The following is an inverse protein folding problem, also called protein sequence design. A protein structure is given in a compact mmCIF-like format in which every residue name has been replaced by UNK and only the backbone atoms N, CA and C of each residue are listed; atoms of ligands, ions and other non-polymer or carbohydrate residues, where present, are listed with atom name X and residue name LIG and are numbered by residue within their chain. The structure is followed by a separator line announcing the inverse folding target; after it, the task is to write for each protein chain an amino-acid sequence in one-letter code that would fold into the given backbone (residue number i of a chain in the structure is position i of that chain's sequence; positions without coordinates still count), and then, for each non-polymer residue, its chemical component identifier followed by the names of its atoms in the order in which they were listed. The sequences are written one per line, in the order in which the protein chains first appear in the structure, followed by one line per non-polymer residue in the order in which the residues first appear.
data_IF_928018265197
#
_entry.id   IF_928018265197
#
_cell.length_a   1.000
_cell.length_b   1.000
_cell.length_c   1.000
_cell.angle_alpha   90.00
_cell.angle_beta   90.00
_cell.angle_gamma   90.00
#
_symmetry.space_group_name_H-M   'P 1'
#
loop_
_entity.id
_entity.type
_entity.pdbx_description
1 polymer ?
#
# COMPACT_ATOMS: atom_id res chain seq x y z
N UNK A 1 18.11 13.61 -16.57
CA UNK A 1 19.44 12.59 -17.03
C UNK A 1 18.89 11.85 -18.32
N UNK A 2 19.78 11.97 -19.27
CA UNK A 2 18.81 11.28 -20.31
C UNK A 2 18.86 9.58 -20.33
N UNK A 3 17.67 8.92 -20.71
CA UNK A 3 17.76 7.72 -20.53
C UNK A 3 18.44 6.78 -21.13
N UNK A 4 19.00 7.36 -21.95
CA UNK A 4 20.40 7.07 -22.62
C UNK A 4 21.63 6.36 -21.62
N UNK A 5 21.78 7.37 -20.71
CA UNK A 5 22.84 7.58 -20.45
C UNK A 5 22.35 6.04 -18.85
N UNK A 6 21.15 6.16 -18.81
CA UNK A 6 20.47 5.14 -17.91
C UNK A 6 20.99 3.87 -18.62
N UNK A 7 20.76 3.48 -19.46
CA UNK A 7 20.45 2.35 -20.92
C UNK A 7 21.96 2.02 -20.52
N UNK A 8 23.32 2.57 -20.78
CA UNK A 8 24.36 2.60 -20.58
C UNK A 8 24.90 2.30 -19.41
N UNK A 9 24.51 2.79 -18.20
CA UNK A 9 25.09 1.89 -17.16
C UNK A 9 24.80 0.88 -16.73
N UNK A 10 23.36 0.63 -17.42
CA UNK A 10 22.90 -0.59 -16.94
C UNK A 10 23.35 -1.88 -18.06
N UNK A 11 24.02 -1.13 -19.02
CA UNK A 11 24.77 -2.72 -20.14
C UNK A 11 26.26 -2.47 -19.13
N UNK A 12 26.67 -1.82 -18.57
CA UNK A 12 28.28 -2.35 -18.09
C UNK A 12 27.88 -2.82 -17.09
N UNK A 13 27.18 -2.88 -16.52
CA UNK A 13 27.46 -3.97 -14.77
C UNK A 13 25.53 -4.65 -14.66
N UNK A 14 25.39 -5.57 -15.81
CA UNK A 14 24.07 -5.83 -15.68
C UNK A 14 23.96 -7.19 -14.55
N UNK A 15 24.72 -7.62 -14.01
CA UNK A 15 25.35 -8.86 -12.97
C UNK A 15 24.05 -8.02 -11.57
N UNK A 16 24.54 -6.57 -11.28
CA UNK A 16 24.01 -6.34 -10.47
C UNK A 16 22.29 -6.03 -10.55
N UNK A 17 21.33 -5.40 -11.28
CA UNK A 17 20.41 -6.17 -11.70
C UNK A 17 19.96 -7.42 -11.82
N UNK A 18 20.59 -8.07 -12.45
CA UNK A 18 20.03 -9.21 -11.80
C UNK A 18 20.35 -10.03 -10.97
N UNK A 19 20.92 -9.83 -9.95
CA UNK A 19 21.53 -10.11 -8.40
C UNK A 19 20.05 -9.64 -7.33
N UNK A 20 20.17 -8.46 -8.15
CA UNK A 20 18.79 -8.18 -7.73
C UNK A 20 17.29 -8.47 -7.79
N UNK A 21 16.92 -8.91 -9.17
CA UNK A 21 16.13 -9.79 -9.35
C UNK A 21 15.81 -10.89 -8.76
N UNK A 22 16.78 -11.49 -8.70
CA UNK A 22 17.16 -12.73 -8.06
C UNK A 22 16.24 -12.76 -6.96
N UNK A 23 16.91 -11.38 -6.05
CA UNK A 23 16.28 -11.31 -4.76
C UNK A 23 15.14 -10.55 -4.89
N UNK A 24 14.52 -10.02 -5.02
CA UNK A 24 13.37 -9.67 -5.32
C UNK A 24 12.23 -10.88 -5.82
N UNK A 25 12.70 -11.65 -6.97
CA UNK A 25 11.66 -12.49 -7.22
C UNK A 25 11.68 -13.78 -6.18
N UNK A 26 13.03 -14.11 -5.22
CA UNK A 26 13.06 -14.81 -3.85
C UNK A 26 12.09 -14.18 -2.74
N UNK A 27 12.16 -12.93 -2.41
CA UNK A 27 11.16 -12.85 -1.70
C UNK A 27 10.03 -12.31 -1.78
N UNK A 28 9.29 -12.62 -3.48
CA UNK A 28 7.96 -12.43 -3.75
C UNK A 28 7.25 -14.17 -4.23
N UNK A 29 8.95 -14.83 -4.33
CA UNK A 29 8.31 -16.43 -3.54
C UNK A 29 7.77 -16.67 -2.32
N UNK A 30 8.99 -16.47 -1.40
CA UNK A 30 8.48 -16.49 0.15
C UNK A 30 7.25 -15.73 0.41
N UNK A 31 6.51 -14.56 0.12
CA UNK A 31 5.51 -13.89 0.14
C UNK A 31 4.17 -14.93 -0.25
N UNK A 32 4.39 -15.22 -1.69
CA UNK A 32 3.94 -16.20 -1.93
C UNK A 32 3.22 -17.84 -0.46
N UNK A 33 4.56 -18.09 -0.04
CA UNK A 33 4.03 -18.92 0.91
C UNK A 33 3.79 -19.05 2.03
N UNK A 34 4.34 -17.60 2.97
CA UNK A 34 3.96 -17.40 3.97
C UNK A 34 2.44 -16.57 4.07
N UNK A 35 2.09 -15.76 3.44
CA UNK A 35 0.75 -15.52 3.01
C UNK A 35 -0.69 -16.01 2.73
N UNK A 36 -1.00 -16.33 3.32
CA UNK A 36 -2.11 -18.16 3.11
C UNK A 36 -3.37 -16.88 2.41
N UNK A 37 -3.86 -18.00 1.80
CA UNK A 37 -4.55 -17.41 0.83
C UNK A 37 -6.21 -17.50 1.71
N UNK A 38 -6.69 -16.61 1.40
CA UNK A 38 -8.50 -16.22 2.00
C UNK A 38 -9.17 -17.26 1.17
N UNK A 39 -10.28 -17.42 1.58
CA UNK A 39 -11.63 -17.75 1.23
C UNK A 39 -12.51 -17.20 1.85
N UNK A 40 -13.12 -16.31 1.18
CA UNK A 40 -14.88 -16.27 1.59
C UNK A 40 -16.36 -16.38 1.37
N UNK A 41 -17.10 -16.66 2.16
CA UNK A 41 -18.26 -17.29 1.93
C UNK A 41 -19.61 -16.31 2.77
N UNK A 42 -20.59 -16.00 1.62
CA UNK A 42 -21.49 -15.39 2.25
C UNK A 42 -22.59 -15.71 2.38
N UNK A 43 -23.84 -15.57 3.02
CA UNK A 43 -25.21 -15.94 2.92
C UNK A 43 -25.69 -14.24 3.08
N UNK A 44 -27.02 -14.50 3.00
CA UNK A 44 -27.64 -13.67 2.94
C UNK A 44 -29.37 -14.25 3.86
N UNK A 45 -29.72 -13.20 4.81
CA UNK A 45 -31.07 -13.61 5.94
C UNK A 45 -31.85 -12.31 5.93
N UNK A 46 -33.08 -12.96 4.91
CA UNK A 46 -34.50 -11.99 5.28
C UNK A 46 -35.05 -12.11 6.39
N UNK A 47 -35.61 -10.82 7.30
CA UNK A 47 -36.22 -10.84 8.17
C UNK A 47 -37.77 -10.79 7.56
N UNK A 48 -38.49 -11.88 7.81
CA UNK A 48 -40.02 -11.81 7.88
C UNK A 48 -41.05 -11.34 8.91
N UNK A 49 -42.09 -10.21 8.73
CA UNK A 49 -43.10 -10.17 9.25
C UNK A 49 -43.58 -11.12 10.52
N UNK A 50 -43.81 -10.98 11.62
CA UNK A 50 -45.01 -11.69 12.14
C UNK A 50 -46.25 -12.41 11.76
N UNK A 51 -46.62 -13.56 12.12
CA UNK A 51 -48.10 -14.29 11.55
C UNK A 51 -49.24 -13.58 11.95
N UNK A 52 -49.07 -12.59 12.75
CA UNK A 52 -50.19 -11.72 13.15
C UNK A 52 -50.45 -10.68 12.56
N UNK A 53 -49.73 -9.92 12.05
CA UNK A 53 -49.94 -9.03 11.13
C UNK A 53 -49.85 -9.57 9.60
N UNK A 54 -50.15 -10.85 9.42
CA UNK A 54 -50.41 -11.90 7.82
C UNK A 54 -51.93 -11.95 7.95
N UNK A 55 -52.95 -11.97 7.20
CA UNK A 55 -53.90 -12.72 7.17
C UNK A 55 -53.48 -14.00 6.74
N UNK A 56 -54.72 -15.19 7.35
CA UNK A 56 -54.60 -16.53 7.09
C UNK A 56 -54.26 -16.86 5.87
N UNK A 57 -53.22 -17.51 5.07
CA UNK A 57 -52.42 -17.44 3.74
C UNK A 57 -52.25 -16.13 3.26
N UNK A 58 -52.05 -15.30 3.94
CA UNK A 58 -51.19 -14.33 3.02
C UNK A 58 -49.56 -14.10 2.94
N UNK A 59 -49.78 -12.84 1.91
CA UNK A 59 -47.83 -13.26 1.28
C UNK A 59 -47.39 -12.56 1.59
N UNK A 60 -46.43 -13.14 2.97
CA UNK A 60 -44.92 -12.08 3.90
C UNK A 60 -44.51 -11.47 3.08
N UNK A 61 -43.97 -11.45 2.04
CA UNK A 61 -43.02 -10.56 0.66
C UNK A 61 -43.62 -9.22 0.86
N UNK A 62 -45.78 -9.39 1.03
CA UNK A 62 -45.80 -7.76 0.67
C UNK A 62 -46.03 -7.20 2.30
N UNK A 63 -45.46 -7.17 3.13
CA UNK A 63 -44.83 -6.97 4.33
C UNK A 63 -44.35 -6.80 4.86
N UNK A 64 -42.85 -6.53 4.40
CA UNK A 64 -41.45 -6.40 4.85
C UNK A 64 -41.08 -4.93 4.81
N UNK A 65 -42.31 -3.85 5.17
CA UNK A 65 -42.02 -2.81 5.43
C UNK A 65 -41.87 -2.31 6.76
N UNK A 66 -40.62 -1.91 7.97
CA UNK A 66 -40.60 -1.23 8.75
C UNK A 66 -39.74 -2.29 9.60
N UNK A 67 -39.32 -3.21 8.53
CA UNK A 67 -37.87 -3.97 9.35
C UNK A 67 -36.70 -3.64 9.54
N UNK A 68 -36.35 -2.98 8.70
CA UNK A 68 -35.63 -1.96 8.61
C UNK A 68 -34.39 -1.66 9.77
N UNK A 69 -35.04 -1.40 11.00
CA UNK A 69 -34.51 -0.76 12.23
C UNK A 69 -33.97 -1.84 13.09
N UNK A 70 -34.81 -3.28 12.64
CA UNK A 70 -34.79 -4.53 13.51
C UNK A 70 -33.60 -4.87 12.91
N UNK A 71 -33.84 -4.69 11.35
CA UNK A 71 -32.37 -5.89 10.99
C UNK A 71 -30.95 -4.58 11.58
N UNK A 72 -30.85 -3.64 11.21
CA UNK A 72 -29.99 -2.93 11.51
C UNK A 72 -29.91 -3.12 13.30
N UNK A 73 -30.77 -3.25 14.11
CA UNK A 73 -30.50 -3.41 15.87
C UNK A 73 -29.49 -4.56 15.68
N UNK A 74 -30.23 -5.71 14.83
CA UNK A 74 -29.39 -7.40 14.84
C UNK A 74 -28.22 -7.19 14.14
N UNK A 75 -27.83 -6.55 13.06
CA UNK A 75 -26.54 -6.17 12.73
C UNK A 75 -25.49 -5.95 13.34
N UNK A 76 -26.12 -4.73 14.19
CA UNK A 76 -25.32 -3.96 15.23
C UNK A 76 -24.86 -5.05 16.42
N UNK A 77 -25.65 -6.01 16.73
CA UNK A 77 -25.55 -6.96 17.72
C UNK A 77 -24.71 -7.76 17.88
N UNK A 78 -24.97 -8.39 16.46
CA UNK A 78 -24.22 -9.64 15.71
C UNK A 78 -22.57 -9.28 15.49
N UNK A 79 -22.50 -7.76 15.52
CA UNK A 79 -21.33 -7.03 14.94
C UNK A 79 -20.69 -6.52 16.27
N UNK A 80 -20.88 -6.70 17.32
CA UNK A 80 -20.32 -6.33 18.52
C UNK A 80 -19.02 -7.29 18.67
N UNK A 81 -18.03 -6.79 19.31
CA UNK A 81 -16.62 -7.06 19.59
C UNK A 81 -16.43 -8.13 20.90
N UNK A 82 -17.53 -8.52 21.63
CA UNK A 82 -17.91 -9.54 22.35
C UNK A 82 -18.41 -10.79 21.55
N UNK A 83 -19.44 -10.70 20.94
CA UNK A 83 -19.75 -11.53 19.91
C UNK A 83 -19.23 -11.82 18.64
N UNK A 84 -18.06 -10.99 18.24
CA UNK A 84 -17.36 -11.60 17.04
C UNK A 84 -16.27 -12.29 17.97
N UNK A 85 -16.01 -12.29 19.42
CA UNK A 85 -14.61 -12.77 20.18
C UNK A 85 -15.35 -14.39 20.38
N UNK A 86 -16.37 -14.46 20.42
CA UNK A 86 -17.22 -15.64 20.91
C UNK A 86 -17.77 -17.18 19.66
N UNK A 87 -17.46 -16.05 18.80
CA UNK A 87 -17.68 -17.28 17.41
C UNK A 87 -16.53 -17.28 16.80
N UNK A 88 -15.57 -16.63 16.78
CA UNK A 88 -14.18 -16.56 15.95
C UNK A 88 -13.16 -17.24 17.28
N UNK A 89 -13.24 -18.59 16.89
CA UNK A 89 -11.99 -19.25 18.01
C UNK A 89 -10.49 -18.38 18.24
N UNK A 90 -10.49 -18.14 19.38
CA UNK A 90 -8.97 -17.52 19.52
C UNK A 90 -8.09 -18.35 18.90
N UNK A 91 -7.35 -17.50 18.38
CA UNK A 91 -5.93 -17.82 17.35
C UNK A 91 -6.41 -18.06 16.19
N UNK A 92 -7.72 -17.96 15.77
CA UNK A 92 -8.04 -17.94 14.32
C UNK A 92 -7.58 -16.72 13.40
N UNK A 93 -7.40 -16.48 12.36
CA UNK A 93 -7.00 -15.34 11.43
C UNK A 93 -7.99 -15.65 10.77
N UNK A 94 -9.48 -15.95 10.60
CA UNK A 94 -10.96 -15.56 10.38
C UNK A 94 -11.33 -14.17 10.72
N UNK A 95 -12.51 -13.54 9.96
CA UNK A 95 -13.40 -12.43 10.08
C UNK A 95 -14.50 -12.70 9.86
N UNK A 96 -15.43 -12.25 10.34
CA UNK A 96 -17.01 -11.65 9.43
C UNK A 96 -17.17 -10.17 9.43
N UNK A 97 -18.16 -10.38 9.29
CA UNK A 97 -18.94 -8.85 8.96
C UNK A 97 -20.47 -9.26 8.42
N UNK A 98 -21.31 -8.50 9.79
CA UNK A 98 -22.78 -8.59 9.17
C UNK A 98 -23.61 -7.22 8.91
N UNK A 99 -23.75 -7.08 7.67
CA UNK A 99 -24.00 -5.68 7.12
C UNK A 99 -25.62 -5.56 6.50
N UNK A 100 -26.34 -4.87 6.17
CA UNK A 100 -27.51 -4.57 6.09
C UNK A 100 -27.24 -4.45 4.15
N UNK A 101 -28.02 -5.54 3.64
CA UNK A 101 -27.93 -5.61 1.96
C UNK A 101 -28.72 -4.20 1.36
N UNK A 102 -28.00 -3.19 1.01
CA UNK A 102 -28.31 -1.95 0.46
C UNK A 102 -29.27 -2.36 -1.22
N UNK A 103 -28.95 -3.55 -1.63
CA UNK A 103 -29.07 -3.91 -3.24
C UNK A 103 -30.30 -4.04 -3.09
N UNK A 104 -30.89 -4.78 -2.32
CA UNK A 104 -32.06 -5.48 -1.96
C UNK A 104 -33.21 -4.80 -1.24
N UNK A 105 -34.47 -4.26 -2.09
CA UNK A 105 -35.72 -4.17 -1.41
C UNK A 105 -36.55 -4.81 -0.34
N UNK A 106 -35.61 -4.39 0.92
CA UNK A 106 -36.33 -5.42 2.00
C UNK A 106 -35.31 -5.78 3.34
N UNK A 107 -35.79 -5.76 4.63
CA UNK A 107 -34.47 -6.01 5.41
C UNK A 107 -33.82 -7.42 5.62
N UNK A 108 -32.89 -7.35 4.80
CA UNK A 108 -32.07 -8.28 4.00
C UNK A 108 -30.63 -7.57 4.77
N UNK A 109 -29.88 -8.81 5.64
CA UNK A 109 -28.60 -8.66 6.29
C UNK A 109 -27.79 -9.68 5.16
N UNK A 110 -26.81 -8.92 4.65
CA UNK A 110 -25.33 -9.94 4.56
C UNK A 110 -24.72 -10.63 5.38
N UNK A 111 -24.26 -11.94 5.93
CA UNK A 111 -23.21 -12.35 6.15
C UNK A 111 -22.05 -12.73 5.63
N UNK A 112 -20.88 -11.95 5.38
CA UNK A 112 -19.77 -12.42 4.87
C UNK A 112 -18.77 -12.84 6.36
N UNK A 113 -18.02 -13.84 5.71
CA UNK A 113 -17.09 -14.58 6.42
C UNK A 113 -15.52 -14.78 5.42
N UNK A 114 -14.67 -14.31 6.03
CA UNK A 114 -13.25 -14.85 5.58
C UNK A 114 -12.79 -15.50 6.35
N UNK A 115 -11.99 -16.88 5.55
CA UNK A 115 -10.89 -17.58 6.49
C UNK A 115 -9.78 -18.26 6.04
N UNK A 116 -8.75 -18.60 6.45
CA UNK A 116 -7.50 -19.28 5.36
C UNK A 116 -8.06 -20.45 5.08
N UNK A 117 -9.15 -20.80 5.54
CA UNK A 117 -9.56 -22.45 4.59
C UNK A 117 -11.00 -22.64 4.55
N UNK A 118 -11.77 -23.15 3.48
CA UNK A 118 -13.12 -23.25 2.91
C UNK A 118 -13.94 -23.49 4.58
N UNK A 119 -13.40 -24.57 5.05
CA UNK A 119 -14.21 -25.62 6.43
C UNK A 119 -14.20 -24.53 7.34
N UNK A 120 -13.44 -23.72 7.94
CA UNK A 120 -13.45 -22.63 8.96
C UNK A 120 -14.30 -21.40 8.53
N UNK A 121 -14.39 -21.01 7.15
CA UNK A 121 -15.61 -19.94 6.96
C UNK A 121 -16.66 -21.01 7.33
N UNK A 122 -17.12 -21.82 6.22
CA UNK A 122 -18.35 -22.63 6.68
C UNK A 122 -18.98 -22.46 8.20
N UNK A 123 -17.48 -23.50 9.04
CA UNK A 123 -18.51 -23.49 10.62
C UNK A 123 -18.75 -21.85 11.03
N UNK A 124 -17.87 -20.91 10.81
CA UNK A 124 -17.96 -19.66 11.03
C UNK A 124 -19.14 -19.13 11.10
N UNK A 125 -19.46 -19.31 9.70
CA UNK A 125 -20.90 -18.51 8.86
C UNK A 125 -21.64 -19.61 9.47
N UNK A 126 -21.99 -20.74 9.82
CA UNK A 126 -23.00 -21.64 10.77
C UNK A 126 -22.91 -20.71 11.73
N UNK A 127 -21.98 -20.75 12.60
CA UNK A 127 -21.98 -19.94 13.86
C UNK A 127 -22.63 -18.81 13.77
N UNK A 128 -22.25 -18.21 13.06
CA UNK A 128 -23.01 -16.56 12.91
C UNK A 128 -24.69 -16.79 12.78
N UNK A 129 -25.10 -17.50 11.77
CA UNK A 129 -26.47 -17.98 11.78
C UNK A 129 -26.76 -18.44 12.53
N UNK A 130 -26.69 -19.26 14.06
CA UNK A 130 -27.50 -20.12 14.45
C UNK A 130 -27.09 -18.95 15.91
N UNK A 131 -26.27 -17.98 15.83
CA UNK A 131 -26.24 -16.74 16.68
C UNK A 131 -26.81 -15.74 16.85
N UNK A 132 -27.35 -15.48 15.04
CA UNK A 132 -28.50 -14.58 14.73
C UNK A 132 -29.74 -15.26 14.94
N UNK A 133 -30.17 -16.04 15.12
CA UNK A 133 -31.58 -17.00 15.25
C UNK A 133 -31.29 -16.79 17.38
N UNK A 134 -30.76 -16.90 17.76
CA UNK A 134 -30.58 -16.92 19.17
C UNK A 134 -30.91 -14.97 19.78
N UNK A 135 -30.15 -14.64 18.80
CA UNK A 135 -30.14 -12.52 19.14
C UNK A 135 -31.21 -12.17 19.21
N UNK A 136 -31.92 -12.22 17.81
CA UNK A 136 -33.29 -12.34 17.45
C UNK A 136 -34.12 -12.64 18.10
N UNK A 137 -34.65 -13.53 18.81
CA UNK A 137 -35.00 -14.07 20.01
C UNK A 137 -35.09 -13.65 21.21
N UNK A 138 -33.71 -13.56 21.81
CA UNK A 138 -33.17 -12.65 22.78
C UNK A 138 -33.86 -11.29 22.99
N UNK A 139 -33.28 -10.18 21.67
CA UNK A 139 -33.49 -8.94 21.70
C UNK A 139 -35.30 -8.57 21.61
N UNK A 140 -36.24 -9.60 21.15
CA UNK A 140 -37.46 -9.59 20.65
C UNK A 140 -38.28 -10.17 22.27
N UNK A 141 -37.76 -10.70 23.32
CA UNK A 141 -38.01 -11.44 24.22
C UNK A 141 -37.88 -9.88 25.41
N UNK A 142 -36.70 -9.27 25.07
CA UNK A 142 -36.34 -8.38 25.93
C UNK A 142 -37.16 -6.47 25.44
N UNK A 143 -37.86 -6.66 24.20
CA UNK A 143 -38.94 -5.87 23.94
C UNK A 143 -40.20 -6.40 24.32
N UNK A 144 -40.04 -7.52 25.18
CA UNK A 144 -41.48 -7.95 25.34
C UNK A 144 -42.64 -8.40 24.46
N UNK A 145 -41.98 -8.67 22.93
CA UNK A 145 -42.78 -9.53 21.62
C UNK A 145 -43.54 -10.38 22.31
N UNK A 146 -45.00 -10.42 22.01
CA UNK A 146 -46.21 -11.17 21.90
C UNK A 146 -45.43 -12.90 21.20
N UNK A 147 -45.53 -14.02 21.35
CA UNK A 147 -45.05 -14.70 20.35
C UNK A 147 -45.82 -15.11 18.53
N UNK A 148 -47.14 -14.57 18.74
CA UNK A 148 -47.58 -14.33 17.49
C UNK A 148 -47.32 -13.17 16.56
N UNK A 149 -46.59 -12.11 17.58
CA UNK A 149 -45.78 -11.28 16.82
C UNK A 149 -44.16 -11.06 16.59
N UNK A 150 -43.95 -12.10 17.03
CA UNK A 150 -42.12 -12.40 16.40
C UNK A 150 -41.75 -12.24 15.09
N UNK A 151 -40.91 -10.92 14.51
CA UNK A 151 -40.22 -11.49 13.29
C UNK A 151 -39.11 -12.43 13.77
N UNK A 152 -39.46 -13.22 12.35
CA UNK A 152 -38.80 -14.74 11.84
C UNK A 152 -37.42 -14.24 11.05
N UNK A 153 -36.65 -14.92 11.21
CA UNK A 153 -35.30 -15.19 10.07
C UNK A 153 -35.67 -16.16 8.92
N UNK A 154 -35.18 -15.73 7.74
CA UNK A 154 -35.58 -17.03 6.48
C UNK A 154 -33.82 -16.97 5.73
N UNK A 155 -33.18 -18.25 5.97
CA UNK A 155 -32.06 -17.82 4.81
C UNK A 155 -32.58 -17.71 3.23
N UNK A 156 -31.86 -16.51 2.16
CA UNK A 156 -32.43 -16.65 1.45
C UNK A 156 -31.61 -17.16 0.46
N UNK A 157 -29.92 -16.93 0.43
CA UNK A 157 -29.01 -17.54 0.21
C UNK A 157 -28.03 -17.92 1.15
N UNK A 158 -27.10 -19.71 0.83
CA UNK A 158 -26.45 -19.73 1.56
C UNK A 158 -25.72 -19.85 -0.02
N UNK A 159 -24.22 -19.25 -0.16
CA UNK A 159 -23.33 -19.36 -1.02
C UNK A 159 -22.59 -20.81 -0.85
N UNK A 160 -23.05 -21.73 -1.01
CA UNK A 160 -22.30 -23.07 -1.17
C UNK A 160 -21.13 -23.56 -1.54
N UNK A 161 -19.89 -22.23 -2.39
CA UNK A 161 -18.81 -22.30 -2.68
C UNK A 161 -18.21 -21.36 -2.37
N UNK A 162 -17.43 -21.53 -1.20
CA UNK A 162 -16.03 -20.82 -0.84
C UNK A 162 -15.14 -20.01 -1.85
N UNK A 163 -15.01 -19.27 -2.10
CA UNK A 163 -14.56 -17.93 -3.24
C UNK A 163 -13.03 -18.00 -2.41
N UNK A 164 -11.78 -18.33 -3.77
CA UNK A 164 -10.55 -18.06 -2.76
C UNK A 164 -10.35 -16.37 -3.18
N UNK A 165 -10.04 -15.59 -2.08
CA UNK A 165 -9.52 -14.37 -2.13
C UNK A 165 -8.58 -13.98 -2.43
N UNK A 166 -7.77 -13.38 -3.51
CA UNK A 166 -6.11 -12.98 -3.48
C UNK A 166 -5.68 -11.30 -3.46
N UNK A 167 -7.05 -10.96 -2.48
CA UNK A 167 -6.46 -9.38 -2.25
C UNK A 167 -5.48 -8.86 -1.43
N UNK A 168 -5.38 -9.77 -0.71
CA UNK A 168 -4.29 -9.54 0.21
C UNK A 168 -3.17 -10.21 -0.14
N UNK A 169 -2.82 -10.72 -0.71
CA UNK A 169 -1.69 -11.32 -1.60
C UNK A 169 -1.21 -11.02 -2.49
N UNK A 170 -2.39 -10.07 -3.25
CA UNK A 170 -1.88 -9.53 -4.65
C UNK A 170 -1.14 -7.78 -3.99
N UNK A 171 -1.77 -7.47 -3.11
CA UNK A 171 -1.45 -5.91 -2.32
C UNK A 171 -0.10 -6.17 -1.54
N UNK A 172 0.29 -7.30 -1.19
CA UNK A 172 1.22 -7.35 -0.16
C UNK A 172 2.39 -7.42 -1.15
N UNK A 173 1.96 -8.77 -2.27
CA UNK A 173 3.07 -9.00 -3.06
C UNK A 173 3.51 -7.57 -4.41
N UNK A 174 2.31 -6.55 -4.52
CA UNK A 174 2.58 -5.18 -5.35
C UNK A 174 3.78 -4.47 -4.49
N UNK A 175 3.37 -4.43 -3.45
CA UNK A 175 4.07 -4.11 -1.91
C UNK A 175 5.86 -4.53 -2.17
N UNK A 176 5.90 -5.77 -2.06
CA UNK A 176 7.40 -6.26 -1.79
C UNK A 176 8.08 -6.09 -2.79
N UNK A 177 7.14 -6.42 -4.06
CA UNK A 177 7.73 -6.20 -5.86
C UNK A 177 8.66 -4.59 -5.75
N UNK A 178 7.70 -3.70 -5.45
CA UNK A 178 7.94 -2.28 -6.07
C UNK A 178 9.04 -2.06 -4.60
N UNK A 179 8.82 -2.21 -3.46
CA UNK A 179 9.60 -1.77 -2.43
C UNK A 179 11.52 -2.90 -2.69
N UNK A 180 11.28 -3.71 -3.13
CA UNK A 180 11.97 -4.63 -3.94
C UNK A 180 12.90 -4.05 -4.73
N UNK A 181 12.14 -3.47 -6.03
CA UNK A 181 13.31 -3.12 -6.94
C UNK A 181 13.85 -1.48 -6.53
N UNK A 182 12.76 -0.77 -5.83
CA UNK A 182 13.40 0.52 -5.05
C UNK A 182 14.28 0.30 -4.83
N UNK A 183 14.86 -0.85 -3.60
CA UNK A 183 16.04 -0.73 -3.04
C UNK A 183 16.97 -1.56 -3.62
N UNK A 184 16.49 -2.59 -4.53
CA UNK A 184 17.85 -2.84 -5.88
C UNK A 184 18.20 -1.23 -6.53
N UNK A 185 17.89 -0.57 -7.51
CA UNK A 185 18.09 0.54 -7.68
C UNK A 185 19.04 1.10 -7.14
N UNK A 186 18.51 1.32 -5.76
CA UNK A 186 19.73 2.35 -4.78
C UNK A 186 20.86 1.30 -4.40
N UNK A 187 20.88 0.31 -4.47
CA UNK A 187 21.71 -0.44 -4.08
C UNK A 187 22.92 -0.23 -5.29
N UNK A 188 22.61 -0.77 -6.55
CA UNK A 188 23.18 -0.26 -7.92
C UNK A 188 23.76 0.51 -7.72
N UNK A 189 23.11 1.84 -7.61
CA UNK A 189 23.59 3.10 -7.64
C UNK A 189 24.70 3.56 -6.61
N UNK A 190 24.53 2.79 -5.62
CA UNK A 190 25.61 2.84 -4.46
C UNK A 190 26.64 2.19 -4.71
N UNK A 191 26.65 0.88 -5.50
CA UNK A 191 27.68 0.36 -5.61
C UNK A 191 28.49 1.36 -6.36
N UNK A 192 27.76 1.51 -7.80
CA UNK A 192 28.70 2.04 -8.61
C UNK A 192 29.42 3.32 -8.05
N UNK A 193 28.78 4.26 -7.25
CA UNK A 193 29.84 5.57 -6.44
C UNK A 193 30.99 4.95 -6.18
N UNK A 194 30.66 3.80 -4.98
CA UNK A 194 32.01 3.25 -4.43
C UNK A 194 32.76 2.93 -4.88
N UNK A 195 32.45 1.88 -6.29
CA UNK A 195 33.40 1.71 -7.50
C UNK A 195 34.28 2.90 -8.00
N UNK A 196 33.51 3.50 -8.60
CA UNK A 196 33.82 4.81 -9.40
C UNK A 196 35.10 5.71 -8.66
N UNK A 197 34.60 5.66 -7.22
CA UNK A 197 35.59 6.42 -5.85
C UNK A 197 36.82 5.47 -5.70
N UNK A 198 36.63 4.45 -5.89
CA UNK A 198 37.98 3.82 -6.14
C UNK A 198 38.86 3.93 -7.30
N UNK A 199 38.34 3.37 -8.08
CA UNK A 199 38.64 3.78 -9.87
C UNK A 199 39.70 5.04 -9.80
N UNK A 200 38.67 6.43 -9.78
CA UNK A 200 38.96 7.71 -9.52
C UNK A 200 40.93 8.15 -9.02
N UNK A 201 40.31 7.17 -7.49
CA UNK A 201 41.66 7.51 -6.38
C UNK A 201 43.14 6.81 -7.27
N UNK A 202 43.17 5.83 -8.00
CA UNK A 202 43.98 4.91 -9.11
C UNK A 202 44.41 5.42 -9.90
N UNK A 203 43.68 6.40 -11.00
CA UNK A 203 43.92 7.43 -11.41
C UNK A 203 44.88 8.57 -11.74
N UNK A 204 44.11 9.03 -9.83
CA UNK A 204 45.19 10.10 -9.64
C UNK A 204 46.52 9.85 -8.99
N UNK A 205 46.41 8.89 -8.46
CA UNK A 205 48.02 8.35 -8.38
C UNK A 205 48.75 7.95 -9.37
N UNK A 206 48.59 7.46 -10.66
CA UNK A 206 49.42 7.96 -11.36
C UNK A 206 49.54 9.04 -12.15
N UNK A 207 48.82 10.10 -12.19
CA UNK A 207 48.94 11.73 -12.60
C UNK A 207 49.37 12.42 -12.09
N UNK A 208 50.61 11.80 -10.91
CA UNK A 208 51.35 12.65 -10.01
C UNK A 208 52.84 12.79 -10.97
N UNK A 209 53.22 14.37 -11.84
CA UNK A 209 54.29 14.45 -12.33
C UNK A 209 55.27 14.47 -11.34
N UNK A 210 56.67 13.94 -11.89
CA UNK A 210 57.88 14.35 -10.68
C UNK A 210 58.35 15.22 -11.27
N UNK A 211 57.63 16.50 -10.50
CA UNK A 211 58.01 17.19 -10.54
C UNK A 211 59.71 17.73 -9.77
N UNK A 212 60.80 16.80 -10.07
CA UNK A 212 61.57 17.03 -9.55
C UNK A 212 62.77 16.42 -10.15
N UNK A 213 63.19 16.97 -11.29
CA UNK A 213 64.21 16.96 -11.85
C UNK A 213 64.20 17.73 -12.99
N UNK A 214 64.74 19.10 -12.60
CA UNK A 214 65.02 20.28 -12.99
C UNK A 214 65.76 20.88 -11.91
N UNK A 215 66.55 21.28 -11.35
CA UNK A 215 67.28 21.27 -10.15
C UNK A 215 68.86 21.04 -9.93
N UNK A 216 69.84 20.85 -11.00
CA UNK A 216 71.18 20.48 -11.01
C UNK A 216 71.83 20.48 -11.99
N UNK A 217 72.63 21.23 -12.47
CA UNK A 217 73.79 21.70 -13.56
C UNK A 217 72.91 22.56 -14.06
N UNK A 218 74.08 23.82 -14.19
CA UNK A 218 75.25 24.49 -14.65
C UNK A 218 75.50 25.58 -14.66
N UNK A 219 76.48 25.93 -13.85
CA UNK A 219 77.41 26.79 -13.75
C UNK A 219 77.41 28.23 -14.64
N UNK A 220 77.62 29.12 -14.40
CA UNK A 220 78.42 29.82 -15.77
C UNK A 220 79.88 29.92 -15.66
N UNK A 221 80.53 30.90 -16.83
CA UNK A 221 80.67 32.10 -17.02
C UNK A 221 80.23 32.82 -18.20
N UNK A 222 79.82 33.84 -18.08
CA UNK A 222 80.56 35.56 -18.44
C UNK A 222 80.95 35.66 -19.80
N UNK A 223 80.10 36.65 -20.42
CA UNK A 223 80.78 37.98 -20.78
C UNK A 223 79.57 38.96 -21.33
N UNK A 224 79.77 40.44 -21.57
CA UNK A 224 79.61 41.32 -22.06
C UNK A 224 78.61 41.80 -23.53
N UNK A 225 77.80 42.76 -23.91
CA UNK A 225 77.78 43.79 -23.04
C UNK A 225 76.90 44.97 -23.64
N UNK A 226 76.56 45.38 -22.94
CA UNK A 226 75.06 46.92 -23.76
C UNK A 226 74.21 46.91 -24.24
N UNK A 227 73.67 47.68 -23.70
CA UNK A 227 72.52 49.19 -23.82
C UNK A 227 71.03 48.79 -24.61
N UNK A 228 70.35 49.87 -24.05
CA UNK A 228 69.24 50.20 -24.89
C UNK A 228 67.77 49.41 -24.74
N UNK A 229 67.14 50.19 -23.88
CA UNK A 229 66.23 51.50 -24.09
C UNK A 229 64.63 51.32 -23.61
N UNK A 230 63.98 51.37 -22.51
CA UNK A 230 62.80 51.56 -21.74
C UNK A 230 62.59 52.73 -23.09
N UNK A 231 60.61 52.75 -23.00
CA UNK A 231 60.01 52.73 -22.11
C UNK A 231 58.36 52.07 -22.90
N UNK A 232 57.48 52.22 -21.54
CA UNK A 232 56.08 52.11 -21.48
C UNK A 232 55.16 51.66 -22.62
N UNK A 233 53.50 51.50 -22.00
CA UNK A 233 52.82 52.03 -20.75
C UNK A 233 51.78 50.75 -20.38
N UNK A 234 51.04 51.19 -19.27
CA UNK A 234 49.65 50.70 -18.96
C UNK A 234 48.90 49.97 -18.77
N UNK A 235 48.71 49.65 -17.42
CA UNK A 235 47.33 49.54 -16.82
C UNK A 235 46.03 48.83 -17.45
N UNK A 236 45.75 48.02 -17.04
CA UNK A 236 44.51 47.78 -15.87
C UNK A 236 43.89 46.56 -15.49
N UNK A 237 44.01 45.87 -14.81
CA UNK A 237 43.01 46.61 -13.45
C UNK A 237 42.12 45.48 -12.86
N UNK A 238 41.95 44.45 -12.08
CA UNK A 238 41.66 43.40 -11.54
C UNK A 238 40.39 43.52 -10.43
N UNK A 239 39.49 44.10 -10.56
CA UNK A 239 38.47 44.20 -9.01
C UNK A 239 36.77 44.30 -9.51
N UNK A 240 35.87 43.60 -9.21
CA UNK A 240 35.18 42.84 -7.89
C UNK A 240 33.95 42.31 -8.35
N UNK A 241 33.47 40.77 -7.71
CA UNK A 241 33.30 40.97 -6.79
C UNK A 241 31.81 41.49 -6.24
N UNK A 242 30.67 40.35 -5.98
CA UNK A 242 29.54 40.73 -5.49
C UNK A 242 28.31 41.58 -6.03
N UNK A 243 27.08 40.98 -6.33
CA UNK A 243 26.16 40.47 -5.57
C UNK A 243 25.04 41.47 -4.98
N UNK A 244 23.85 41.51 -5.41
CA UNK A 244 22.72 42.28 -5.02
C UNK A 244 21.41 41.49 -6.02
N UNK A 245 20.41 40.79 -5.47
CA UNK A 245 19.29 40.66 -5.38
C UNK A 245 18.35 41.46 -4.98
N UNK A 246 17.29 42.25 -5.61
CA UNK A 246 16.11 42.35 -5.30
C UNK A 246 15.31 43.38 -6.73
N UNK A 247 13.54 42.99 -6.70
CA UNK A 247 12.30 44.12 -6.82
C UNK A 247 12.23 44.13 -7.74
N UNK A 248 11.23 43.38 -8.74
CA UNK A 248 10.19 43.48 -9.26
C UNK A 248 9.23 41.89 -9.66
N UNK A 249 8.70 41.65 -9.10
CA UNK A 249 6.91 42.75 -10.09
C UNK A 249 6.20 42.55 -8.85
N UNK A 250 4.90 43.71 -8.65
CA UNK A 250 3.80 43.06 -7.72
C UNK A 250 2.95 42.46 -8.32
N UNK A 251 1.74 42.15 -8.44
CA UNK A 251 0.17 41.63 -8.18
C UNK A 251 -0.91 42.13 -9.27
N UNK A 252 -2.07 42.05 -8.53
CA UNK A 252 -2.58 40.99 -8.37
C UNK A 252 -4.01 40.49 -9.60
N UNK A 253 -4.84 39.78 -8.97
CA UNK A 253 -6.45 39.62 -9.32
C UNK A 253 -6.83 37.81 -9.64
N UNK A 254 -7.71 38.15 -8.19
CA UNK A 254 -9.23 37.56 -8.33
C UNK A 254 -9.66 35.94 -8.14
N UNK A 255 -10.05 35.36 -8.16
CA UNK A 255 -11.23 35.52 -6.88
C UNK A 255 -12.43 34.65 -7.65
N UNK A 256 -12.84 33.63 -6.81
CA UNK A 256 -13.80 33.06 -7.03
C UNK A 256 -14.06 31.45 -6.52
N UNK A 257 -14.89 30.94 -5.53
CA UNK A 257 -16.16 31.23 -5.01
C UNK A 257 -16.73 29.69 -5.33
N UNK A 258 -16.47 28.22 -4.79
CA UNK A 258 -18.31 28.34 -4.20
C UNK A 258 -17.26 26.45 -3.63
#
# INVERSE_FOLDING_TARGET
MKLSELLRAMGRRWYVVLAGLIVVSGLAYLTLRFIPLTYDVKSSILLLPPTSTLEEGGNPFLNLGGLDVAAGVLAKSLSDSETTRSVIPTGSKGKYTVEKDASVSGSVLEVAVSDTSATGAFRTLNAVLALADTRMVDLQLSAKALPKSEIRLMVITNNTVAEPNYSALARTLIVVVTAGLVFTLLLAVSVDALVRRRVGRRQRAVLKPSRRSRRGNAARPQSSDLSGTTPEDTTVGNAAALDDARLAEASPLVSENT
#
